data_IF_295574732808
#
_entry.id   IF_295574732808
#
_cell.length_a   1.000
_cell.length_b   1.000
_cell.length_c   1.000
_cell.angle_alpha   90.00
_cell.angle_beta   90.00
_cell.angle_gamma   90.00
#
_symmetry.space_group_name_H-M   'P 1'
#
loop_
_entity.id
_entity.type
_entity.pdbx_description
1 polymer ?
#
# COMPACT_ATOMS: atom_id res chain seq x y z
N UNK A 1 -24.75 -3.14 -83.80
CA UNK A 1 -24.29 -2.19 -82.30
C UNK A 1 -24.43 -3.46 -81.63
N UNK A 2 -25.67 -4.05 -81.41
CA UNK A 2 -25.56 -4.98 -80.79
C UNK A 2 -24.97 -6.34 -80.04
N UNK A 3 -23.18 -6.60 -81.38
CA UNK A 3 -22.57 -7.85 -80.94
C UNK A 3 -21.24 -7.62 -80.19
N UNK A 4 -21.30 -6.10 -79.40
CA UNK A 4 -19.64 -6.21 -79.09
C UNK A 4 -20.21 -5.83 -77.54
N UNK A 5 -21.68 -5.50 -77.00
CA UNK A 5 -22.12 -5.25 -75.77
C UNK A 5 -21.86 -7.09 -75.33
N UNK A 6 -22.03 -8.02 -75.64
CA UNK A 6 -22.26 -9.63 -75.38
C UNK A 6 -20.55 -10.08 -74.82
N UNK A 7 -19.18 -9.37 -75.56
CA UNK A 7 -18.33 -10.30 -74.99
C UNK A 7 -17.82 -9.51 -73.74
N UNK A 8 -18.24 -8.23 -73.61
CA UNK A 8 -17.85 -6.95 -72.36
C UNK A 8 -18.91 -7.95 -71.04
N UNK A 9 -20.13 -8.31 -71.50
CA UNK A 9 -20.36 -8.56 -70.22
C UNK A 9 -19.82 -10.20 -69.90
N UNK A 10 -19.52 -10.97 -70.43
CA UNK A 10 -18.67 -12.01 -70.64
C UNK A 10 -16.97 -11.83 -69.90
N UNK A 11 -16.31 -10.95 -70.06
CA UNK A 11 -15.42 -10.41 -69.84
C UNK A 11 -15.39 -10.08 -68.19
N UNK A 12 -16.44 -9.01 -67.75
CA UNK A 12 -16.47 -8.38 -66.46
C UNK A 12 -17.22 -9.42 -65.55
N UNK A 13 -17.54 -10.77 -65.73
CA UNK A 13 -18.27 -11.80 -65.07
C UNK A 13 -16.74 -12.54 -64.68
N UNK A 14 -15.85 -12.51 -65.37
CA UNK A 14 -14.50 -13.53 -64.70
C UNK A 14 -13.30 -12.35 -64.16
N UNK A 15 -13.47 -11.06 -64.33
CA UNK A 15 -12.91 -9.96 -63.48
C UNK A 15 -13.37 -9.76 -61.81
N UNK A 16 -14.81 -10.43 -61.72
CA UNK A 16 -15.76 -9.78 -60.81
C UNK A 16 -15.30 -11.19 -59.32
N UNK A 17 -14.85 -11.92 -59.89
CA UNK A 17 -14.86 -13.04 -59.21
C UNK A 17 -13.31 -13.33 -58.10
N UNK A 18 -12.12 -12.53 -58.85
CA UNK A 18 -11.05 -12.52 -58.36
C UNK A 18 -10.72 -11.75 -57.46
N UNK A 19 -12.21 -11.17 -56.80
CA UNK A 19 -11.36 -10.05 -55.53
C UNK A 19 -12.47 -10.18 -54.32
N UNK A 20 -12.63 -11.54 -53.92
CA UNK A 20 -13.68 -11.89 -52.74
C UNK A 20 -12.39 -12.75 -52.13
N UNK A 21 -10.74 -12.90 -52.43
CA UNK A 21 -10.04 -12.96 -50.86
C UNK A 21 -9.63 -11.66 -49.78
N UNK A 22 -10.99 -11.89 -49.55
CA UNK A 22 -10.85 -11.15 -48.40
C UNK A 22 -10.16 -11.54 -47.17
N UNK A 23 -9.71 -11.64 -46.07
CA UNK A 23 -8.92 -11.77 -44.74
C UNK A 23 -9.39 -13.66 -44.41
N UNK A 24 -8.74 -13.94 -44.41
CA UNK A 24 -8.81 -14.69 -43.38
C UNK A 24 -8.51 -14.15 -41.76
N UNK A 25 -9.93 -14.32 -40.88
CA UNK A 25 -9.59 -13.48 -39.88
C UNK A 25 -8.66 -14.78 -39.08
N UNK A 26 -7.62 -14.09 -39.30
CA UNK A 26 -6.34 -15.28 -37.95
C UNK A 26 -7.21 -15.54 -37.24
N UNK A 27 -7.22 -17.07 -36.71
CA UNK A 27 -8.10 -17.03 -35.51
C UNK A 27 -7.55 -16.46 -34.21
N UNK A 28 -8.20 -15.75 -33.45
CA UNK A 28 -7.97 -14.80 -32.59
C UNK A 28 -8.65 -15.69 -31.56
N UNK A 29 -9.01 -16.78 -31.34
CA UNK A 29 -9.80 -18.22 -30.52
C UNK A 29 -8.53 -18.59 -30.24
N UNK A 30 -8.72 -18.87 -28.84
CA UNK A 30 -7.73 -19.83 -28.10
C UNK A 30 -6.46 -18.79 -27.95
N UNK A 31 -5.65 -18.16 -28.32
CA UNK A 31 -4.69 -17.07 -28.09
C UNK A 31 -4.58 -16.43 -27.00
N UNK A 32 -5.88 -16.38 -25.94
CA UNK A 32 -5.51 -15.85 -24.43
C UNK A 32 -5.54 -17.49 -23.81
N UNK A 33 -4.59 -17.74 -22.68
CA UNK A 33 -4.86 -18.44 -21.76
C UNK A 33 -5.18 -18.04 -20.47
N UNK A 34 -5.89 -18.88 -19.82
CA UNK A 34 -6.30 -18.73 -17.81
C UNK A 34 -5.25 -19.14 -17.34
N UNK A 35 -4.70 -18.29 -16.34
CA UNK A 35 -3.73 -18.45 -15.42
C UNK A 35 -4.16 -18.23 -13.84
N UNK A 36 -4.05 -19.57 -12.97
CA UNK A 36 -4.39 -19.29 -11.50
C UNK A 36 -3.20 -18.17 -10.93
N UNK A 37 -3.34 -17.59 -10.03
CA UNK A 37 -2.56 -16.91 -8.95
C UNK A 37 -2.66 -17.43 -7.75
N UNK A 38 -1.43 -16.93 -7.43
CA UNK A 38 -1.18 -17.70 -5.97
C UNK A 38 -1.79 -17.12 -4.78
N UNK A 39 -2.97 -17.59 -3.75
CA UNK A 39 -3.48 -17.08 -2.54
C UNK A 39 -2.68 -17.33 -1.24
N UNK A 40 -2.60 -15.90 -1.04
CA UNK A 40 -1.55 -15.58 0.35
C UNK A 40 -2.52 -15.34 1.02
N UNK A 41 -2.99 -16.33 2.61
CA UNK A 41 -3.52 -16.20 3.41
C UNK A 41 -2.65 -16.25 4.76
N UNK A 42 -2.85 -14.85 5.34
CA UNK A 42 -1.40 -14.43 6.35
C UNK A 42 -2.05 -14.94 7.92
N UNK A 43 -1.62 -15.89 8.54
CA UNK A 43 -1.83 -16.07 9.57
C UNK A 43 -1.55 -15.59 10.84
N UNK A 44 -2.82 -14.94 11.44
CA UNK A 44 -2.91 -13.55 12.44
C UNK A 44 -3.12 -12.24 11.89
N UNK A 45 -2.50 -11.20 12.60
CA UNK A 45 -2.48 -9.81 11.86
C UNK A 45 -1.79 -9.21 11.19
N UNK A 46 -2.30 -8.33 10.49
CA UNK A 46 -1.31 -7.84 9.16
C UNK A 46 -0.14 -7.01 10.01
N UNK A 47 -0.61 -6.31 11.65
CA UNK A 47 -0.16 -5.38 12.09
C UNK A 47 0.33 -5.79 13.45
N UNK A 48 1.50 -5.99 13.68
CA UNK A 48 1.99 -6.65 15.20
C UNK A 48 2.89 -5.66 16.01
N UNK A 49 2.49 -4.48 16.77
CA UNK A 49 3.40 -3.81 17.62
C UNK A 49 3.86 -4.73 18.98
N UNK A 50 5.17 -4.69 19.35
CA UNK A 50 5.63 -5.34 20.60
C UNK A 50 6.99 -4.29 21.06
N UNK A 51 7.04 -4.37 22.14
CA UNK A 51 8.40 -3.78 23.20
C UNK A 51 9.53 -4.48 22.52
N UNK A 52 10.49 -4.11 22.82
CA UNK A 52 11.66 -4.44 22.44
C UNK A 52 12.21 -5.41 23.55
N UNK A 53 12.72 -6.73 23.15
CA UNK A 53 13.28 -8.46 23.99
C UNK A 53 11.58 -8.66 24.18
N UNK A 54 10.45 -8.55 23.64
CA UNK A 54 9.42 -8.88 24.00
C UNK A 54 9.78 -10.81 22.70
N UNK A 55 8.80 -11.74 23.00
CA UNK A 55 9.23 -13.17 22.17
C UNK A 55 8.69 -12.52 21.27
N UNK A 56 9.29 -12.77 19.93
CA UNK A 56 8.80 -13.00 18.55
C UNK A 56 8.85 -14.27 17.65
N UNK A 57 7.76 -14.71 17.00
CA UNK A 57 7.68 -15.86 16.39
C UNK A 57 6.62 -15.48 14.79
N UNK A 58 7.48 -15.37 13.97
CA UNK A 58 6.19 -15.05 12.59
C UNK A 58 5.66 -16.15 12.59
N UNK A 59 3.96 -16.18 12.59
CA UNK A 59 3.03 -16.85 12.62
C UNK A 59 2.74 -17.64 10.84
N UNK A 60 3.84 -17.03 9.94
CA UNK A 60 3.55 -17.16 8.46
C UNK A 60 2.33 -17.01 7.90
N UNK A 61 2.32 -17.93 6.32
CA UNK A 61 1.10 -17.63 5.72
C UNK A 61 0.62 -19.17 5.13
N UNK A 62 -0.38 -19.26 5.21
CA UNK A 62 -1.06 -20.56 4.42
C UNK A 62 -1.07 -20.15 2.71
N UNK A 63 -0.53 -20.95 1.88
CA UNK A 63 -0.72 -20.20 0.51
C UNK A 63 -0.95 -21.61 -0.48
N UNK A 64 -1.51 -20.97 -1.55
CA UNK A 64 -2.34 -22.35 -2.21
C UNK A 64 -2.47 -21.65 -3.80
N UNK A 65 -1.86 -22.80 -5.06
CA UNK A 65 -2.41 -22.48 -5.94
C UNK A 65 -3.33 -23.57 -6.78
N UNK A 66 -4.59 -23.06 -7.63
CA UNK A 66 -5.41 -23.87 -7.44
C UNK A 66 -6.07 -24.28 -6.52
N UNK A 67 -6.45 -23.74 -5.64
CA UNK A 67 -6.94 -24.36 -4.46
C UNK A 67 -5.62 -25.88 -3.66
N UNK A 68 -4.65 -26.26 -3.99
CA UNK A 68 -3.61 -26.96 -3.19
C UNK A 68 -2.67 -26.19 -2.82
N UNK A 69 -1.88 -26.66 -1.55
CA UNK A 69 -0.79 -25.70 -1.22
C UNK A 69 0.69 -25.61 -2.28
N UNK A 70 0.83 -24.74 -1.59
CA UNK A 70 2.02 -23.77 -2.71
C UNK A 70 3.28 -23.53 -1.96
N UNK A 71 4.73 -23.47 -2.29
CA UNK A 71 5.46 -23.12 -1.67
C UNK A 71 5.52 -21.39 -2.20
N UNK A 72 6.13 -20.71 -1.01
CA UNK A 72 6.58 -19.63 -1.02
C UNK A 72 7.84 -18.92 -0.35
N UNK A 73 8.25 -17.96 -0.34
CA UNK A 73 8.91 -17.10 -0.10
C UNK A 73 8.54 -16.17 1.16
N UNK A 74 9.88 -16.00 1.92
CA UNK A 74 9.80 -14.88 2.94
C UNK A 74 10.90 -13.78 2.98
N UNK A 75 10.48 -12.58 2.78
CA UNK A 75 11.56 -11.67 2.93
C UNK A 75 12.73 -11.13 3.74
N UNK A 76 12.49 -10.97 5.27
CA UNK A 76 12.95 -10.38 6.25
C UNK A 76 12.67 -11.24 7.59
N UNK A 77 13.78 -11.17 8.16
CA UNK A 77 13.48 -11.88 9.64
C UNK A 77 14.10 -10.52 10.62
N UNK A 78 12.99 -10.97 11.59
CA UNK A 78 13.02 -9.48 12.25
C UNK A 78 13.62 -9.59 14.16
N UNK A 79 14.15 -9.06 14.56
CA UNK A 79 15.41 -8.89 15.41
C UNK A 79 14.47 -8.51 16.37
N UNK A 80 13.74 -8.96 17.60
CA UNK A 80 12.97 -8.27 18.26
C UNK A 80 14.05 -7.70 19.32
N UNK A 81 15.20 -6.75 19.75
CA UNK A 81 16.31 -6.89 20.41
C UNK A 81 16.33 -5.42 19.35
N UNK A 82 16.13 -5.19 18.81
CA UNK A 82 16.25 -3.82 17.74
C UNK A 82 15.28 -3.17 17.62
N UNK A 83 15.12 -1.73 18.31
CA UNK A 83 13.69 -1.38 18.11
C UNK A 83 13.73 -0.81 16.25
N UNK A 84 12.66 -0.45 15.70
CA UNK A 84 12.22 -0.30 14.26
C UNK A 84 10.72 -1.00 13.97
N UNK A 85 10.73 -0.53 12.52
CA UNK A 85 9.75 -0.93 11.79
C UNK A 85 10.26 -2.07 10.48
N UNK A 86 9.34 -3.21 10.70
CA UNK A 86 9.85 -4.12 9.98
C UNK A 86 8.80 -4.60 9.16
N UNK A 87 9.14 -5.14 7.91
CA UNK A 87 7.95 -5.55 6.37
C UNK A 87 8.54 -7.08 6.97
N UNK A 88 7.80 -7.88 6.61
CA UNK A 88 7.67 -9.08 6.43
C UNK A 88 7.00 -9.90 5.53
N UNK A 89 7.34 -9.71 3.93
CA UNK A 89 6.78 -9.97 2.70
C UNK A 89 6.49 -11.60 2.30
N UNK A 90 5.85 -11.84 2.51
CA UNK A 90 5.43 -13.69 2.11
C UNK A 90 4.94 -13.27 0.67
N UNK A 91 5.93 -14.11 -0.43
CA UNK A 91 5.54 -13.82 -2.13
C UNK A 91 5.59 -15.28 -2.53
N UNK A 92 4.74 -15.67 -3.58
CA UNK A 92 4.67 -16.82 -4.37
C UNK A 92 4.65 -16.40 -5.73
N UNK A 93 5.52 -17.07 -6.83
CA UNK A 93 5.17 -17.16 -8.22
C UNK A 93 4.72 -18.24 -8.63
N UNK A 94 4.15 -18.38 -9.51
CA UNK A 94 3.31 -19.28 -10.34
C UNK A 94 4.51 -19.59 -11.69
N UNK A 95 4.42 -20.99 -12.16
CA UNK A 95 5.05 -21.46 -13.19
C UNK A 95 5.22 -20.50 -14.58
N UNK A 96 3.84 -19.74 -15.23
CA UNK A 96 3.97 -18.65 -15.68
C UNK A 96 4.61 -17.26 -15.43
N UNK A 97 5.30 -17.06 -14.13
CA UNK A 97 6.04 -15.72 -13.64
C UNK A 97 5.01 -14.70 -13.09
N UNK A 98 3.72 -14.93 -12.90
CA UNK A 98 2.90 -14.34 -12.07
C UNK A 98 3.04 -14.24 -10.50
N UNK A 99 2.87 -13.00 -9.71
CA UNK A 99 3.54 -12.95 -8.58
C UNK A 99 2.09 -12.54 -8.25
N UNK A 100 1.89 -13.00 -6.63
CA UNK A 100 1.04 -12.41 -5.29
C UNK A 100 1.77 -11.81 -3.79
N UNK A 101 1.68 -11.46 -3.52
CA UNK A 101 2.39 -11.11 -2.14
C UNK A 101 1.27 -10.61 -0.89
N UNK A 102 1.38 -10.65 0.12
CA UNK A 102 1.20 -10.27 1.30
C UNK A 102 1.84 -9.91 2.50
N UNK A 103 1.78 -8.45 3.17
CA UNK A 103 2.78 -8.07 3.63
C UNK A 103 2.20 -7.86 5.24
N UNK A 104 3.24 -8.78 6.21
CA UNK A 104 3.04 -8.01 7.78
C UNK A 104 3.67 -7.03 8.24
N UNK A 105 3.28 -5.89 8.83
CA UNK A 105 4.21 -4.78 9.69
C UNK A 105 4.43 -5.02 11.22
N UNK A 106 5.70 -5.62 11.38
CA UNK A 106 5.98 -5.33 13.22
C UNK A 106 6.96 -4.25 13.42
N UNK A 107 6.05 -4.09 14.48
CA UNK A 107 6.84 -2.75 14.80
C UNK A 107 7.24 -3.18 16.61
N UNK A 108 8.89 -2.96 16.82
CA UNK A 108 9.62 -3.05 17.88
C UNK A 108 9.97 -1.61 18.59
N UNK A 109 9.11 -1.78 19.66
CA UNK A 109 9.17 -0.08 19.93
C UNK A 109 10.37 -0.19 21.55
N UNK A 110 10.98 0.87 21.25
CA UNK A 110 12.50 0.78 22.30
C UNK A 110 11.80 1.17 23.87
N UNK A 111 12.37 0.30 24.79
CA UNK A 111 12.16 0.13 26.36
C UNK A 111 12.47 1.42 26.95
N UNK A 112 13.40 2.19 26.46
CA UNK A 112 14.25 2.83 26.74
C UNK A 112 13.38 4.37 27.03
N UNK A 113 13.40 5.05 28.32
CA UNK A 113 12.49 6.50 27.77
C UNK A 113 12.88 7.02 26.86
N UNK A 114 11.93 7.87 25.98
CA UNK A 114 12.12 8.94 25.14
C UNK A 114 12.69 10.39 25.95
N UNK A 115 13.54 10.78 24.82
CA UNK A 115 14.45 11.57 25.36
C UNK A 115 13.81 12.89 24.85
N UNK A 116 12.56 13.03 23.95
CA UNK A 116 11.84 13.63 23.59
C UNK A 116 10.41 13.52 24.10
N UNK A 117 9.89 14.91 24.20
CA UNK A 117 8.34 15.44 24.62
C UNK A 117 7.52 15.56 23.41
N UNK A 118 6.35 15.16 22.79
CA UNK A 118 6.22 15.57 21.69
C UNK A 118 4.67 16.54 22.31
N UNK A 119 4.65 16.38 23.42
CA UNK A 119 3.20 16.72 23.56
C UNK A 119 3.03 18.37 23.46
N UNK A 120 1.87 19.20 23.06
CA UNK A 120 1.90 20.56 22.98
C UNK A 120 1.33 20.86 21.53
N UNK A 121 1.69 22.17 20.80
CA UNK A 121 0.72 22.28 19.86
C UNK A 121 1.55 22.07 18.52
N UNK A 122 1.57 21.96 17.06
CA UNK A 122 2.35 21.80 16.04
C UNK A 122 1.73 21.82 15.59
N UNK A 123 2.66 22.73 14.22
CA UNK A 123 1.69 23.30 12.65
C UNK A 123 2.64 22.21 11.81
N UNK A 124 2.06 21.97 10.94
CA UNK A 124 2.22 21.68 9.52
C UNK A 124 2.62 22.04 8.07
N UNK A 125 4.14 22.07 8.01
CA UNK A 125 4.73 22.96 6.91
C UNK A 125 4.63 22.45 5.87
N UNK A 126 4.14 23.87 4.25
CA UNK A 126 4.93 24.76 4.83
C UNK A 126 4.06 25.86 5.11
N UNK A 127 2.45 25.49 5.32
CA UNK A 127 1.43 26.21 5.63
C UNK A 127 1.92 27.02 7.13
N UNK A 128 2.53 27.81 7.66
CA UNK A 128 2.00 28.34 9.27
C UNK A 128 0.34 28.98 9.32
N UNK A 129 -0.21 28.59 10.38
CA UNK A 129 -1.58 28.84 10.73
C UNK A 129 -2.69 28.44 11.02
N UNK A 130 -2.68 27.19 9.52
CA UNK A 130 -4.22 26.65 9.73
C UNK A 130 -3.86 25.99 9.58
N UNK A 131 -2.92 24.41 9.59
CA UNK A 131 -3.12 23.00 9.46
C UNK A 131 -1.93 22.85 11.02
N UNK A 132 -2.69 22.93 12.31
CA UNK A 132 -2.16 23.35 13.45
C UNK A 132 -3.07 21.83 13.69
N UNK A 133 -2.19 21.24 14.66
CA UNK A 133 -2.65 19.83 15.80
C UNK A 133 -1.93 20.15 16.81
N UNK A 134 -2.86 19.45 18.03
CA UNK A 134 -2.30 19.10 19.54
C UNK A 134 -2.25 17.86 19.55
N UNK A 135 -0.78 17.69 19.88
CA UNK A 135 -0.14 16.21 20.56
C UNK A 135 -0.57 15.89 21.75
N UNK A 136 -1.41 15.25 22.23
CA UNK A 136 -1.52 14.55 23.90
C UNK A 136 -0.89 13.43 24.18
N UNK A 137 0.06 13.37 25.16
CA UNK A 137 1.16 12.41 25.62
C UNK A 137 -0.38 10.93 26.11
N UNK A 138 -0.36 9.92 25.74
CA UNK A 138 -0.95 8.74 26.26
C UNK A 138 -0.12 7.84 27.38
N UNK A 139 1.39 8.05 27.09
CA UNK A 139 2.20 7.41 27.97
C UNK A 139 3.52 7.71 27.36
N UNK A 140 4.41 7.24 27.95
CA UNK A 140 5.93 7.32 27.49
C UNK A 140 6.20 6.27 26.18
N UNK A 141 6.68 7.40 24.91
CA UNK A 141 6.57 6.84 23.58
C UNK A 141 5.35 6.64 22.47
N UNK A 142 3.92 7.18 23.35
CA UNK A 142 2.33 6.78 22.63
C UNK A 142 1.82 7.65 22.89
N UNK A 143 1.21 8.76 21.96
CA UNK A 143 1.01 9.76 22.09
C UNK A 143 -0.43 10.10 20.61
N UNK A 144 -1.31 10.68 20.92
CA UNK A 144 -2.54 10.96 20.58
C UNK A 144 -2.03 12.61 19.27
N UNK A 145 -2.68 12.85 17.98
CA UNK A 145 -2.27 13.64 17.26
C UNK A 145 -3.30 14.13 16.99
N UNK A 146 -4.34 15.06 17.34
CA UNK A 146 -5.68 15.78 16.29
C UNK A 146 -5.88 15.73 14.68
N UNK A 147 -4.81 16.20 14.37
CA UNK A 147 -5.09 16.37 12.92
C UNK A 147 -3.50 16.27 11.81
N UNK A 148 -3.70 14.57 11.64
CA UNK A 148 -2.09 14.21 11.12
C UNK A 148 -2.38 14.69 9.34
N UNK A 149 -3.19 14.97 9.22
CA UNK A 149 -3.74 15.28 7.82
C UNK A 149 -3.03 17.14 7.48
N UNK A 150 -3.42 17.49 8.64
CA UNK A 150 -3.14 19.00 8.37
C UNK A 150 -4.39 19.86 7.68
N UNK A 151 -5.77 19.04 7.72
CA UNK A 151 -6.66 19.29 7.06
C UNK A 151 -7.72 19.42 8.51
N UNK A 152 -8.64 20.52 8.36
CA UNK A 152 -9.76 20.53 9.18
C UNK A 152 -11.10 20.65 8.66
N UNK A 153 -11.73 19.91 9.55
CA UNK A 153 -13.44 19.77 9.04
C UNK A 153 -13.88 18.10 9.32
N UNK A 154 -14.61 17.58 8.16
CA UNK A 154 -14.77 15.89 8.26
C UNK A 154 -13.97 15.01 8.38
N UNK A 155 -12.16 15.26 7.46
CA UNK A 155 -11.85 14.92 6.67
C UNK A 155 -10.48 14.66 7.73
N UNK A 156 -10.29 15.83 8.80
CA UNK A 156 -9.31 15.47 9.60
C UNK A 156 -9.08 14.60 10.64
N UNK A 157 -8.18 14.62 10.77
CA UNK A 157 -7.71 12.42 10.97
C UNK A 157 -7.07 12.84 12.20
N UNK A 158 -7.94 12.42 13.53
CA UNK A 158 -7.24 12.08 14.81
C UNK A 158 -6.68 10.15 14.86
N UNK A 159 -5.03 10.26 15.37
CA UNK A 159 -4.32 9.17 15.19
C UNK A 159 -3.97 9.17 16.33
N UNK A 160 -3.68 7.42 16.91
CA UNK A 160 -2.38 7.36 18.27
C UNK A 160 -0.89 7.58 17.12
N UNK A 161 -0.05 7.74 17.93
CA UNK A 161 1.30 7.46 17.14
C UNK A 161 2.43 7.05 18.16
N UNK A 162 3.40 6.27 17.58
CA UNK A 162 4.72 5.74 18.29
C UNK A 162 6.18 6.46 17.96
N UNK A 163 6.48 7.12 18.82
CA UNK A 163 7.57 7.09 19.18
C UNK A 163 8.99 5.95 19.39
N UNK A 164 9.10 5.63 17.92
CA UNK A 164 9.94 3.79 18.20
C UNK A 164 11.45 3.66 18.51
N UNK A 165 12.00 5.24 18.54
CA UNK A 165 13.21 4.57 19.36
C UNK A 165 13.78 5.81 19.02
N UNK A 166 13.17 7.37 18.80
CA UNK A 166 13.39 8.54 19.08
C UNK A 166 14.19 9.07 17.56
N UNK A 167 14.00 8.39 16.48
CA UNK A 167 14.66 8.21 15.44
C UNK A 167 13.42 8.15 14.50
N UNK A 168 12.31 7.11 14.71
CA UNK A 168 11.33 6.60 13.93
C UNK A 168 10.18 7.00 14.64
N UNK A 169 8.69 7.40 14.12
CA UNK A 169 7.45 7.39 14.80
C UNK A 169 6.83 6.49 13.39
N UNK A 170 6.09 5.73 14.00
CA UNK A 170 4.81 4.82 13.35
C UNK A 170 3.44 5.42 13.73
N UNK A 171 2.36 5.46 12.71
CA UNK A 171 1.09 5.57 12.76
C UNK A 171 0.45 4.19 12.78
N UNK A 172 0.17 3.41 13.84
CA UNK A 172 -0.80 1.92 13.52
C UNK A 172 -2.06 2.28 12.72
N UNK A 173 -2.53 1.34 12.10
CA UNK A 173 -3.64 1.39 11.40
C UNK A 173 -5.39 1.56 12.63
N UNK A 174 -5.94 2.57 12.03
CA UNK A 174 -6.56 3.28 12.93
C UNK A 174 -7.84 3.46 12.08
N UNK A 175 -8.84 2.49 11.97
CA UNK A 175 -10.23 2.46 11.26
C UNK A 175 -11.23 3.92 11.43
N UNK A 176 -11.51 4.44 11.41
CA UNK A 176 -12.51 5.88 11.37
C UNK A 176 -11.82 7.36 11.89
N UNK A 177 -10.97 6.93 11.69
CA UNK A 177 -9.84 8.09 12.07
C UNK A 177 -10.04 9.32 12.06
N UNK A 178 -11.33 9.90 11.00
CA UNK A 178 -12.15 10.79 11.21
C UNK A 178 -13.39 10.82 11.42
N UNK A 179 -14.09 12.31 11.29
CA UNK A 179 -15.95 12.25 11.29
C UNK A 179 -16.29 11.50 9.73
N UNK A 180 -16.04 11.55 8.59
CA UNK A 180 -16.09 11.03 7.33
C UNK A 180 -15.87 9.14 7.53
N UNK A 181 -15.33 8.86 8.45
CA UNK A 181 -14.77 7.75 8.24
C UNK A 181 -13.57 6.98 7.74
N UNK A 182 -12.64 7.88 7.58
CA UNK A 182 -11.36 7.65 7.04
C UNK A 182 -10.82 6.70 7.50
N UNK A 183 -10.22 5.55 7.47
CA UNK A 183 -8.85 4.59 7.92
C UNK A 183 -7.72 5.38 7.63
N UNK A 184 -6.55 4.95 8.55
CA UNK A 184 -4.99 6.00 8.45
C UNK A 184 -4.18 4.27 8.90
N UNK A 185 -3.28 4.66 8.56
CA UNK A 185 -1.69 4.34 8.72
C UNK A 185 -0.99 4.92 8.49
N UNK A 186 0.09 4.30 8.52
CA UNK A 186 2.01 4.83 8.27
C UNK A 186 1.90 4.58 6.69
N UNK A 187 2.24 5.40 5.88
CA UNK A 187 2.44 4.60 4.21
C UNK A 187 4.40 4.24 4.24
N UNK A 188 4.60 5.18 4.93
CA UNK A 188 6.01 4.41 5.22
C UNK A 188 6.40 5.26 6.82
N UNK A 189 7.18 4.50 7.60
CA UNK A 189 7.70 5.13 8.53
C UNK A 189 8.15 6.49 8.64
N UNK A 190 7.69 7.33 10.01
CA UNK A 190 7.96 9.10 9.88
C UNK A 190 9.37 9.17 10.61
N UNK A 191 9.73 10.22 10.72
CA UNK A 191 11.43 10.66 10.78
C UNK A 191 11.02 11.24 11.91
N UNK A 192 11.98 11.26 13.29
CA UNK A 192 12.11 12.49 14.21
C UNK A 192 13.29 12.43 13.57
N UNK A 193 13.20 14.42 13.87
CA UNK A 193 14.57 14.99 12.93
C UNK A 193 14.82 15.58 14.57
N UNK A 194 14.15 16.22 15.51
CA UNK A 194 14.62 16.46 16.67
C UNK A 194 13.01 17.02 17.80
N UNK A 195 13.04 17.03 18.63
CA UNK A 195 12.15 17.05 19.53
C UNK A 195 11.25 17.96 19.28
N UNK A 196 11.20 18.67 17.97
CA UNK A 196 10.92 20.03 17.74
C UNK A 196 10.09 19.76 16.51
N UNK A 197 10.41 18.54 15.38
CA UNK A 197 10.50 18.48 14.31
C UNK A 197 10.45 16.90 14.13
N UNK A 198 9.32 16.92 13.10
CA UNK A 198 9.04 15.50 12.76
C UNK A 198 8.41 15.51 11.16
N UNK A 199 8.66 14.34 10.59
CA UNK A 199 7.69 13.90 10.03
C UNK A 199 6.78 12.60 9.37
N UNK A 200 6.20 12.71 8.42
CA UNK A 200 5.46 11.32 8.35
C UNK A 200 4.73 11.39 7.04
N UNK A 201 4.78 10.35 6.38
CA UNK A 201 3.62 9.97 5.41
C UNK A 201 2.75 9.00 5.38
N UNK A 202 1.47 9.17 5.61
CA UNK A 202 0.01 8.56 5.78
C UNK A 202 -0.89 7.74 4.43
N UNK A 203 -1.60 6.93 4.50
CA UNK A 203 -2.09 6.24 3.47
C UNK A 203 -3.52 5.87 4.19
N UNK A 204 -4.75 7.09 3.70
CA UNK A 204 -5.60 6.92 4.17
C UNK A 204 -6.43 7.15 3.25
N UNK A 205 -7.88 6.19 3.78
CA UNK A 205 -8.88 5.76 2.20
C UNK A 205 -9.57 7.04 1.37
N UNK A 206 -8.84 7.31 0.14
CA UNK A 206 -9.22 7.87 -1.23
C UNK A 206 -8.94 9.30 -0.82
N UNK A 207 -8.94 9.88 0.55
CA UNK A 207 -8.88 11.78 0.79
C UNK A 207 -7.30 11.79 0.62
N UNK A 208 -6.35 11.03 1.51
CA UNK A 208 -4.58 11.92 1.25
C UNK A 208 -3.97 11.34 0.94
N UNK A 209 -3.09 11.81 -0.18
CA UNK A 209 -2.03 11.10 -0.89
C UNK A 209 -0.97 10.42 0.25
N UNK A 210 0.19 9.94 -0.07
CA UNK A 210 0.86 9.18 0.42
C UNK A 210 2.69 10.63 0.87
N UNK A 211 2.03 11.56 0.28
CA UNK A 211 3.29 12.43 0.49
C UNK A 211 3.69 12.97 1.99
N UNK A 212 5.09 13.31 2.17
CA UNK A 212 5.59 13.27 3.13
C UNK A 212 4.93 15.29 3.76
N UNK A 213 5.17 14.60 5.34
CA UNK A 213 4.17 15.91 5.83
C UNK A 213 4.60 16.47 6.95
N UNK A 214 5.41 17.56 7.44
CA UNK A 214 6.78 18.23 8.10
C UNK A 214 5.37 18.56 8.89
N UNK A 215 6.25 18.49 9.97
CA UNK A 215 5.45 19.14 11.38
C UNK A 215 6.75 19.52 11.89
N UNK A 216 6.77 21.03 12.69
CA UNK A 216 7.26 21.52 13.66
C UNK A 216 6.50 22.30 15.02
N UNK A 217 6.58 22.16 15.71
CA UNK A 217 6.70 22.76 17.00
C UNK A 217 5.74 24.31 16.97
N UNK A 218 5.18 24.35 17.45
CA UNK A 218 4.96 25.65 17.60
C UNK A 218 5.39 26.56 18.99
#
# INVERSE_FOLDING_TARGET
MIRIMKNIFKSILCLFVVFLSSCDTDSTGDISDTTDYAVIEMNGSDEVIINQGDAWTDPSANVTLAGAPYPFETSTVVDPNVPGVYYITYSAVNDLGFSASATRTVVVVSTAPSIYNFEGNWTRLPTSGTRKGVCTQISDRYYTYDNAGGVAGVNQLTVTFINVDDSVIYIPFVENASPSGLSVRSFQPGTITDGDNFSWSLSASGFYGTFTRNFTRE
#
